data_IF_606090857793
#
_entry.id   IF_606090857793
#
_cell.length_a   1.000
_cell.length_b   1.000
_cell.length_c   1.000
_cell.angle_alpha   90.00
_cell.angle_beta   90.00
_cell.angle_gamma   90.00
#
_symmetry.space_group_name_H-M   'P 1'
#
loop_
_entity.id
_entity.type
_entity.pdbx_description
1 polymer ?
#
# COMPACT_ATOMS: atom_id res chain seq x y z
N UNK A 1 -29.56 -9.73 0.81
CA UNK A 1 -28.38 -9.54 1.62
C UNK A 1 -27.44 -9.53 0.66
N UNK A 2 -27.14 -8.06 0.73
CA UNK A 2 -26.01 -7.12 -0.58
C UNK A 2 -25.24 -6.12 -0.28
N UNK A 3 -25.31 -5.82 0.93
CA UNK A 3 -24.92 -4.60 1.31
C UNK A 3 -23.79 -4.01 2.11
N UNK A 4 -23.48 -5.27 2.87
CA UNK A 4 -22.36 -4.84 4.08
C UNK A 4 -21.18 -4.86 3.69
N UNK A 5 -20.97 -5.61 2.20
CA UNK A 5 -19.48 -6.24 1.73
C UNK A 5 -18.65 -4.59 0.90
N UNK A 6 -19.89 -3.49 0.37
CA UNK A 6 -19.58 -3.00 -0.66
C UNK A 6 -18.96 -1.32 -0.58
N UNK A 7 -18.68 -0.82 0.47
CA UNK A 7 -17.71 0.26 0.75
C UNK A 7 -16.52 0.22 1.62
N UNK A 8 -15.33 -0.53 1.31
CA UNK A 8 -14.03 -0.45 1.84
C UNK A 8 -13.44 0.18 1.33
N UNK A 9 -13.54 1.76 1.59
CA UNK A 9 -12.67 2.71 0.52
C UNK A 9 -11.41 2.99 1.16
N UNK A 10 -10.44 1.93 1.17
CA UNK A 10 -9.56 2.72 2.11
C UNK A 10 -8.83 4.48 1.83
N UNK A 11 -8.83 4.89 0.15
CA UNK A 11 -8.54 5.67 0.09
C UNK A 11 -9.64 7.12 -0.34
N UNK A 12 -9.94 7.78 0.26
CA UNK A 12 -10.68 8.80 -0.26
C UNK A 12 -10.18 10.56 -0.83
N UNK A 13 -10.62 11.21 -1.39
CA UNK A 13 -10.05 12.63 -2.26
C UNK A 13 -9.92 13.49 -0.68
N UNK A 14 -10.85 13.22 -0.26
CA UNK A 14 -11.51 14.37 1.00
C UNK A 14 -10.65 14.50 1.99
N UNK A 15 -9.63 13.41 2.20
CA UNK A 15 -9.04 12.79 3.62
C UNK A 15 -7.86 12.80 3.33
N UNK A 16 -6.76 13.46 2.99
CA UNK A 16 -5.35 13.52 2.45
C UNK A 16 -4.69 13.24 3.98
N UNK A 17 -4.82 13.13 4.93
CA UNK A 17 -4.38 12.43 6.16
C UNK A 17 -4.29 10.98 6.10
N UNK A 18 -5.29 10.87 6.09
CA UNK A 18 -6.13 9.36 6.12
C UNK A 18 -5.35 8.06 5.09
N UNK A 19 -5.24 9.08 3.95
CA UNK A 19 -4.79 8.22 2.74
C UNK A 19 -3.20 8.32 2.91
N UNK A 20 -2.36 9.34 3.10
CA UNK A 20 -1.16 9.28 3.78
C UNK A 20 -0.57 8.27 4.93
N UNK A 21 -1.75 8.07 5.84
CA UNK A 21 -1.27 7.09 7.08
C UNK A 21 -1.52 5.74 6.56
N UNK A 22 -2.82 5.48 5.15
CA UNK A 22 -2.95 4.30 4.77
C UNK A 22 -1.97 3.92 4.15
N UNK A 23 -1.40 4.66 3.39
CA UNK A 23 0.02 4.77 2.43
C UNK A 23 0.76 3.67 3.68
N UNK A 24 1.40 4.92 4.29
CA UNK A 24 2.25 4.57 4.91
C UNK A 24 2.56 3.42 6.32
N UNK A 25 1.18 3.33 6.61
CA UNK A 25 1.27 1.76 7.19
C UNK A 25 1.41 0.77 6.72
N UNK A 26 0.76 0.88 4.79
CA UNK A 26 0.67 -0.53 4.27
C UNK A 26 2.29 -0.91 3.69
N UNK A 27 2.96 0.50 3.64
CA UNK A 27 4.28 0.45 3.36
C UNK A 27 5.11 0.07 4.30
N UNK A 28 5.09 0.55 5.39
CA UNK A 28 5.86 -0.19 6.21
C UNK A 28 5.69 -1.53 6.79
N UNK A 29 4.41 -2.07 6.83
CA UNK A 29 4.44 -3.66 6.72
C UNK A 29 4.76 -4.06 5.39
N UNK A 30 4.76 -3.91 4.38
CA UNK A 30 5.50 -4.36 3.35
C UNK A 30 6.86 -4.54 3.66
N UNK A 31 7.59 -3.20 3.95
CA UNK A 31 9.04 -2.95 4.57
C UNK A 31 9.48 -4.38 5.49
N UNK A 32 8.50 -4.23 6.84
CA UNK A 32 8.76 -4.94 7.84
C UNK A 32 8.78 -6.73 7.22
N UNK A 33 7.87 -7.13 6.91
CA UNK A 33 7.88 -7.99 6.22
C UNK A 33 9.42 -8.80 5.30
N UNK A 34 9.01 -7.97 4.03
CA UNK A 34 10.16 -7.70 3.11
C UNK A 34 11.47 -7.81 3.85
N UNK A 35 11.56 -7.20 4.95
CA UNK A 35 13.07 -7.49 5.74
C UNK A 35 13.07 -8.87 6.51
N UNK A 36 12.06 -9.14 7.23
CA UNK A 36 11.98 -10.65 8.19
C UNK A 36 12.17 -11.44 6.63
N UNK A 37 11.68 -11.57 5.60
CA UNK A 37 11.67 -12.62 4.81
C UNK A 37 13.39 -13.05 4.05
N UNK A 38 14.37 -11.92 4.52
CA UNK A 38 15.73 -11.59 4.71
C UNK A 38 15.65 -11.84 2.51
N UNK A 39 14.71 -11.46 1.82
CA UNK A 39 14.58 -11.53 0.62
C UNK A 39 15.34 -10.77 -0.20
N UNK A 40 16.91 -10.75 -0.48
CA UNK A 40 17.56 -10.29 -1.60
C UNK A 40 17.76 -8.50 -1.42
N UNK A 41 18.53 -8.03 -0.90
CA UNK A 41 18.69 -6.57 -0.67
C UNK A 41 18.40 -5.46 -1.96
N UNK A 42 18.37 -6.47 -3.12
CA UNK A 42 17.85 -6.13 -4.37
C UNK A 42 16.59 -5.97 -4.43
N UNK A 43 16.01 -7.09 -4.45
CA UNK A 43 14.13 -6.85 -4.11
C UNK A 43 13.32 -6.00 -3.34
N UNK A 44 14.14 -5.61 -2.19
CA UNK A 44 13.38 -4.91 -1.28
C UNK A 44 13.09 -3.25 -1.91
N UNK A 45 13.87 -2.88 -2.82
CA UNK A 45 13.83 -1.61 -3.34
C UNK A 45 13.04 -1.71 -4.31
N UNK A 46 12.44 -2.90 -5.55
CA UNK A 46 11.51 -2.93 -6.13
C UNK A 46 10.14 -2.89 -5.88
N UNK A 47 10.09 -3.39 -4.67
CA UNK A 47 8.40 -3.19 -4.02
C UNK A 47 7.58 -2.25 -3.60
N UNK A 48 8.91 -0.95 -3.57
CA UNK A 48 8.03 0.25 -2.66
C UNK A 48 8.19 0.99 -4.33
N UNK A 49 9.13 1.20 -5.31
CA UNK A 49 8.92 1.49 -6.21
C UNK A 49 7.92 1.09 -7.54
N UNK A 50 7.38 -0.76 -6.97
CA UNK A 50 6.11 -1.36 -8.38
C UNK A 50 4.67 -0.52 -7.50
N UNK A 51 5.03 -0.68 -6.47
CA UNK A 51 3.38 -0.46 -5.41
C UNK A 51 3.08 1.13 -5.90
N UNK A 52 4.33 2.04 -6.37
CA UNK A 52 4.19 3.55 -6.93
C UNK A 52 3.56 4.05 -7.61
N UNK A 53 4.70 2.65 -8.78
CA UNK A 53 4.20 3.06 -10.24
C UNK A 53 2.66 2.25 -10.57
N UNK A 54 2.57 1.01 -9.89
CA UNK A 54 1.23 0.74 -9.65
C UNK A 54 0.20 1.29 -9.55
N UNK A 55 -0.07 2.40 -8.74
CA UNK A 55 -0.70 3.69 -8.25
C UNK A 55 -0.60 4.60 -9.18
N UNK A 56 0.32 4.81 -9.96
CA UNK A 56 0.66 5.90 -10.47
C UNK A 56 -0.24 5.21 -12.05
N UNK A 57 -0.02 4.01 -12.52
CA UNK A 57 -0.32 3.84 -13.79
C UNK A 57 -1.88 3.20 -13.69
N UNK A 58 -2.48 3.02 -12.20
CA UNK A 58 -3.73 2.75 -11.95
C UNK A 58 -5.23 3.41 -12.18
N UNK A 59 -4.71 4.79 -12.10
CA UNK A 59 -5.25 5.89 -12.50
C UNK A 59 -5.50 6.69 -14.06
#
# INVERSE_FOLDING_TARGET
MRSALTAFRPFQPDTPLRNASTIFILTTLFYFVGAELRLVEALSLFWPLNGVMAGIFAR
#
